data_IF_857627080164
#
_entry.id   IF_857627080164
#
_cell.length_a   1.000
_cell.length_b   1.000
_cell.length_c   1.000
_cell.angle_alpha   90.00
_cell.angle_beta   90.00
_cell.angle_gamma   90.00
#
_symmetry.space_group_name_H-M   'P 1'
#
loop_
_entity.id
_entity.type
_entity.pdbx_description
1 polymer ?
#
# COMPACT_ATOMS: atom_id res chain seq x y z
N UNK A 1 33.18 -27.65 48.07
CA UNK A 1 33.94 -28.89 48.16
C UNK A 1 33.13 -30.25 48.53
N UNK A 2 32.65 -31.26 48.33
CA UNK A 2 33.21 -31.91 46.96
C UNK A 2 32.08 -32.62 46.18
N UNK A 3 31.93 -32.80 45.21
CA UNK A 3 32.18 -33.79 43.68
C UNK A 3 32.11 -35.65 44.54
N UNK A 4 31.77 -36.11 44.33
CA UNK A 4 31.40 -36.99 42.47
C UNK A 4 30.65 -37.97 42.21
N UNK A 5 30.52 -37.71 40.98
CA UNK A 5 29.95 -39.38 39.88
C UNK A 5 28.42 -40.38 40.47
N UNK A 6 27.77 -40.57 39.75
CA UNK A 6 27.96 -41.30 38.62
C UNK A 6 28.38 -42.68 38.39
N UNK A 7 27.79 -43.98 37.82
CA UNK A 7 26.70 -44.20 36.96
C UNK A 7 25.77 -45.57 37.85
N UNK A 8 24.74 -45.99 36.68
CA UNK A 8 24.44 -45.83 34.92
C UNK A 8 23.18 -46.23 34.82
N UNK A 9 22.80 -46.13 33.81
CA UNK A 9 21.27 -46.50 33.15
C UNK A 9 20.33 -47.74 33.23
N UNK A 10 18.79 -47.61 32.98
CA UNK A 10 18.94 -48.75 32.02
C UNK A 10 17.20 -48.12 31.34
N UNK A 11 17.08 -47.85 30.02
CA UNK A 11 16.37 -47.71 28.63
C UNK A 11 15.29 -47.02 29.24
N UNK A 12 14.73 -46.19 28.91
CA UNK A 12 13.62 -45.26 28.08
C UNK A 12 13.66 -44.80 26.82
N UNK A 13 12.78 -45.90 26.05
CA UNK A 13 12.53 -45.58 24.61
C UNK A 13 11.55 -44.62 24.56
N UNK A 14 11.85 -43.57 23.86
CA UNK A 14 10.38 -42.59 24.09
C UNK A 14 9.61 -42.88 22.52
N UNK A 15 8.37 -43.34 22.71
CA UNK A 15 7.75 -43.96 22.35
C UNK A 15 7.04 -42.59 21.40
N UNK A 16 7.34 -42.54 20.36
CA UNK A 16 6.66 -41.80 19.09
C UNK A 16 4.90 -41.80 19.47
N UNK A 17 4.17 -40.29 19.44
CA UNK A 17 3.08 -40.65 20.03
C UNK A 17 2.18 -40.32 18.83
N UNK A 18 1.64 -41.44 18.60
CA UNK A 18 0.45 -41.77 17.73
C UNK A 18 -0.51 -40.72 18.19
N UNK A 19 -1.32 -39.64 17.58
CA UNK A 19 -2.43 -39.13 17.86
C UNK A 19 -3.30 -39.91 17.42
N UNK A 20 -3.87 -41.01 18.53
CA UNK A 20 -5.34 -41.65 18.31
C UNK A 20 -6.14 -40.72 18.91
N UNK A 21 -6.79 -39.88 17.90
CA UNK A 21 -8.05 -39.48 17.93
C UNK A 21 -9.00 -39.74 16.41
N UNK A 22 -9.89 -41.24 16.82
CA UNK A 22 -10.26 -41.08 15.87
C UNK A 22 -11.31 -40.45 15.08
N UNK A 23 -11.53 -40.19 14.36
CA UNK A 23 -12.19 -39.38 13.11
C UNK A 23 -13.86 -39.13 13.37
N UNK A 24 -14.22 -38.45 13.92
CA UNK A 24 -15.51 -38.53 14.47
C UNK A 24 -16.60 -38.03 13.45
N UNK A 25 -16.44 -38.39 12.22
CA UNK A 25 -17.81 -38.29 10.59
C UNK A 25 -17.61 -39.44 9.84
N UNK A 26 -18.91 -40.11 9.67
CA UNK A 26 -19.17 -41.14 8.91
C UNK A 26 -18.09 -40.93 7.47
N UNK A 27 -17.56 -42.14 7.17
CA UNK A 27 -16.52 -41.46 6.03
C UNK A 27 -17.21 -41.61 5.20
N UNK A 28 -18.68 -42.14 4.42
CA UNK A 28 -19.55 -41.69 3.67
C UNK A 28 -20.25 -40.55 3.48
N UNK A 29 -20.44 -40.36 4.89
CA UNK A 29 -21.44 -39.17 4.78
C UNK A 29 -20.56 -37.83 4.24
N UNK A 30 -18.74 -37.96 4.51
CA UNK A 30 -18.33 -36.74 3.85
C UNK A 30 -17.89 -36.65 2.66
N UNK A 31 -17.84 -38.16 2.12
CA UNK A 31 -17.66 -38.17 0.55
C UNK A 31 -18.79 -37.66 -0.28
N UNK A 32 -19.99 -37.78 0.44
CA UNK A 32 -21.46 -37.24 -0.59
C UNK A 32 -21.23 -36.14 -0.33
N UNK A 33 -21.23 -35.36 0.56
CA UNK A 33 -20.92 -33.92 0.90
C UNK A 33 -20.04 -33.34 -0.02
N UNK A 34 -18.24 -33.91 -0.27
CA UNK A 34 -17.63 -33.19 -1.55
C UNK A 34 -18.00 -33.38 -2.39
N UNK A 35 -18.91 -34.45 -2.70
CA UNK A 35 -19.50 -34.96 -3.93
C UNK A 35 -20.53 -33.49 -4.71
N UNK A 36 -21.42 -33.51 -3.65
CA UNK A 36 -22.41 -32.53 -4.08
C UNK A 36 -21.63 -31.11 -4.17
N UNK A 37 -20.56 -31.18 -3.48
CA UNK A 37 -19.67 -29.72 -3.71
C UNK A 37 -18.81 -29.92 -5.65
N UNK A 38 -19.52 -31.17 -5.91
CA UNK A 38 -18.82 -31.22 -7.37
C UNK A 38 -17.00 -31.18 -7.39
N UNK A 39 -16.56 -31.98 -6.43
CA UNK A 39 -15.38 -32.36 -6.46
C UNK A 39 -15.31 -33.56 -7.27
N UNK A 40 -13.63 -34.31 -7.81
CA UNK A 40 -13.21 -35.04 -8.77
C UNK A 40 -13.07 -36.46 -7.41
N UNK A 41 -13.17 -37.69 -7.76
CA UNK A 41 -12.93 -38.63 -6.76
C UNK A 41 -11.39 -39.14 -6.72
N UNK A 42 -10.53 -38.55 -7.64
CA UNK A 42 -9.02 -38.71 -6.88
C UNK A 42 -8.63 -37.32 -6.10
N UNK A 43 -9.03 -35.93 -6.29
CA UNK A 43 -9.34 -35.01 -5.29
C UNK A 43 -10.15 -35.14 -4.15
N UNK A 44 -11.01 -36.32 -4.20
CA UNK A 44 -11.91 -36.31 -2.50
C UNK A 44 -10.81 -37.07 -1.80
N UNK A 45 -10.66 -38.43 -2.31
CA UNK A 45 -9.40 -39.32 -2.07
C UNK A 45 -8.15 -38.58 -1.50
N UNK A 46 -7.27 -37.62 -1.96
CA UNK A 46 -6.57 -36.87 -1.46
C UNK A 46 -6.77 -36.41 -0.10
N UNK A 47 -8.04 -35.19 -0.18
CA UNK A 47 -8.65 -34.56 1.09
C UNK A 47 -9.07 -35.88 2.14
N UNK A 48 -9.65 -37.04 1.38
CA UNK A 48 -9.78 -37.65 2.71
C UNK A 48 -8.54 -37.80 3.24
N UNK A 49 -7.23 -38.85 2.60
CA UNK A 49 -6.30 -38.74 3.21
C UNK A 49 -5.52 -38.06 4.05
N UNK A 50 -5.69 -36.64 3.55
CA UNK A 50 -5.19 -35.14 4.67
C UNK A 50 -6.03 -34.64 5.55
N UNK A 51 -7.52 -35.49 6.11
CA UNK A 51 -8.50 -35.48 7.26
C UNK A 51 -7.49 -37.01 7.69
N UNK A 52 -7.38 -37.41 7.63
CA UNK A 52 -6.41 -39.03 8.12
C UNK A 52 -7.01 -40.76 7.83
N UNK A 53 -8.30 -40.17 6.42
CA UNK A 53 -8.83 -41.57 6.41
C UNK A 53 -7.63 -42.38 6.54
N UNK A 54 -7.63 -43.60 6.45
CA UNK A 54 -6.67 -44.51 5.61
C UNK A 54 -7.24 -44.89 4.18
N UNK A 55 -6.34 -45.06 3.31
CA UNK A 55 -6.66 -45.87 1.93
C UNK A 55 -8.06 -46.79 1.64
N UNK A 56 -8.29 -47.69 3.04
CA UNK A 56 -9.12 -49.01 2.46
C UNK A 56 -10.40 -47.91 2.88
N UNK A 57 -9.94 -47.05 4.27
CA UNK A 57 -11.46 -46.72 4.66
C UNK A 57 -12.37 -45.73 3.50
N UNK A 58 -11.22 -44.90 2.98
CA UNK A 58 -11.47 -44.01 1.52
C UNK A 58 -12.47 -44.74 1.04
N UNK A 59 -11.72 -46.01 0.49
CA UNK A 59 -12.00 -46.72 -0.58
C UNK A 59 -13.22 -47.46 -0.66
N UNK A 60 -13.52 -48.29 0.61
CA UNK A 60 -14.82 -48.76 0.89
C UNK A 60 -16.10 -47.97 1.08
N UNK A 61 -15.98 -46.87 1.07
CA UNK A 61 -16.77 -45.66 1.50
C UNK A 61 -16.89 -44.93 0.11
N UNK A 62 -15.87 -45.09 -0.89
CA UNK A 62 -16.41 -44.52 -2.32
C UNK A 62 -17.32 -45.37 -2.91
N UNK A 63 -16.89 -47.13 -2.62
CA UNK A 63 -17.90 -48.00 -3.06
C UNK A 63 -18.92 -48.28 -2.67
N UNK A 64 -19.23 -47.92 -1.08
CA UNK A 64 -20.41 -47.66 -0.51
C UNK A 64 -21.62 -46.89 -1.24
N UNK A 65 -20.84 -45.59 -1.53
CA UNK A 65 -21.64 -44.64 -1.98
C UNK A 65 -22.03 -44.26 -3.50
N UNK A 66 -21.67 -45.74 -3.91
CA UNK A 66 -22.07 -46.23 -5.29
C UNK A 66 -21.29 -44.68 -6.81
N UNK A 67 -20.23 -44.41 -6.47
CA UNK A 67 -19.24 -43.54 -6.75
C UNK A 67 -18.60 -44.10 -8.34
N UNK A 68 -18.72 -45.41 -8.22
CA UNK A 68 -17.72 -46.30 -9.44
C UNK A 68 -18.70 -45.85 -10.65
N UNK A 69 -18.58 -44.69 -11.23
CA UNK A 69 -18.96 -44.53 -12.52
C UNK A 69 -18.59 -45.16 -13.74
N UNK A 70 -18.71 -46.66 -14.19
CA UNK A 70 -18.47 -47.35 -14.52
C UNK A 70 -17.58 -46.78 -16.30
N UNK A 71 -17.52 -45.13 -16.27
CA UNK A 71 -16.88 -44.41 -17.21
C UNK A 71 -15.85 -44.44 -17.42
N UNK A 72 -15.07 -44.14 -16.18
CA UNK A 72 -13.75 -44.12 -15.48
C UNK A 72 -13.12 -45.42 -15.37
N UNK A 73 -12.99 -46.20 -16.32
CA UNK A 73 -12.60 -47.27 -16.52
C UNK A 73 -10.89 -47.62 -16.82
N UNK A 74 -9.93 -46.52 -15.84
CA UNK A 74 -8.76 -46.20 -15.94
C UNK A 74 -8.26 -47.04 -14.80
N UNK A 75 -7.99 -48.65 -15.21
CA UNK A 75 -7.19 -49.75 -14.50
C UNK A 75 -7.23 -49.81 -13.12
N UNK A 76 -8.11 -50.56 -12.18
CA UNK A 76 -8.05 -51.16 -11.40
C UNK A 76 -6.70 -52.39 -10.69
N UNK A 77 -6.19 -52.28 -9.82
CA UNK A 77 -5.31 -53.29 -9.72
C UNK A 77 -5.95 -54.53 -8.91
N UNK A 78 -5.88 -55.67 -9.51
CA UNK A 78 -6.12 -56.91 -9.16
C UNK A 78 -4.61 -57.59 -8.06
N UNK A 79 -5.81 -58.23 -7.14
CA UNK A 79 -4.32 -58.68 -5.96
C UNK A 79 -3.78 -59.56 -6.60
N UNK A 80 -2.21 -59.28 -7.40
CA UNK A 80 -1.39 -61.06 -7.36
C UNK A 80 -0.71 -61.22 -6.84
N UNK A 81 -0.79 -62.14 -6.57
CA UNK A 81 0.23 -62.90 -5.71
C UNK A 81 2.03 -62.17 -5.92
N UNK A 82 2.64 -62.16 -5.26
CA UNK A 82 4.32 -61.65 -4.46
C UNK A 82 4.92 -62.60 -5.54
N UNK A 83 5.74 -61.83 -6.59
CA UNK A 83 6.72 -61.82 -7.14
C UNK A 83 7.80 -61.58 -6.35
N UNK A 84 8.77 -62.27 -5.82
CA UNK A 84 9.82 -62.31 -4.81
C UNK A 84 10.83 -61.09 -5.76
N UNK A 85 10.85 -59.51 -5.54
CA UNK A 85 11.41 -58.55 -6.04
C UNK A 85 12.67 -58.44 -4.70
N UNK A 86 13.96 -57.81 -5.21
CA UNK A 86 14.75 -57.10 -4.40
C UNK A 86 14.14 -56.08 -3.63
N UNK A 87 15.22 -55.58 -2.91
CA UNK A 87 14.74 -54.34 -2.02
C UNK A 87 15.00 -52.65 -2.62
N UNK A 88 13.70 -52.23 -3.12
CA UNK A 88 13.38 -51.05 -3.65
C UNK A 88 14.62 -49.61 -2.84
N UNK A 89 15.21 -49.08 -2.89
CA UNK A 89 16.08 -48.26 -2.25
C UNK A 89 14.88 -47.02 -1.85
N UNK A 90 14.68 -47.59 -0.86
CA UNK A 90 13.70 -46.07 -0.15
C UNK A 90 14.38 -44.77 -0.44
N UNK A 91 15.92 -44.59 -0.74
CA UNK A 91 16.21 -43.18 -0.62
C UNK A 91 15.58 -42.15 -2.25
N UNK A 92 15.61 -43.16 -2.67
CA UNK A 92 15.48 -42.62 -4.41
C UNK A 92 14.07 -41.65 -4.93
N UNK A 93 13.32 -41.99 -3.75
CA UNK A 93 12.19 -40.43 -3.86
C UNK A 93 12.24 -39.57 -2.94
N UNK A 94 13.23 -39.89 -2.02
CA UNK A 94 13.40 -38.51 -0.76
C UNK A 94 14.70 -38.07 -1.91
N UNK A 95 15.32 -37.79 -2.63
CA UNK A 95 16.79 -37.69 -3.00
C UNK A 95 16.18 -36.68 -4.44
N UNK A 96 14.82 -37.10 -4.99
CA UNK A 96 14.38 -35.98 -5.84
C UNK A 96 13.01 -35.54 -5.33
N UNK A 97 12.71 -35.48 -3.69
CA UNK A 97 11.68 -34.45 -3.73
C UNK A 97 12.92 -33.42 -2.68
N UNK A 98 14.06 -33.90 -2.63
CA UNK A 98 14.84 -32.86 -1.88
C UNK A 98 15.46 -32.06 -3.21
N UNK A 99 16.16 -32.70 -4.48
CA UNK A 99 16.37 -31.70 -5.59
C UNK A 99 15.22 -31.11 -6.19
N UNK A 100 13.60 -31.49 -6.46
CA UNK A 100 12.96 -30.29 -6.63
C UNK A 100 12.40 -29.34 -5.29
N UNK A 101 12.86 -29.94 -4.14
CA UNK A 101 12.73 -28.62 -3.31
C UNK A 101 13.75 -27.63 -3.00
N UNK A 102 14.81 -28.17 -3.02
CA UNK A 102 16.12 -27.26 -3.17
C UNK A 102 16.14 -26.17 -4.39
N UNK A 103 15.72 -26.52 -5.99
CA UNK A 103 15.02 -26.09 -6.90
C UNK A 103 14.54 -24.90 -6.40
N UNK A 104 13.27 -25.31 -6.12
CA UNK A 104 11.77 -24.47 -5.80
C UNK A 104 12.91 -23.31 -4.93
N UNK A 105 13.49 -23.72 -3.95
CA UNK A 105 13.61 -22.81 -2.69
C UNK A 105 14.38 -21.70 -3.45
N UNK A 106 15.65 -21.67 -4.41
CA UNK A 106 16.72 -21.26 -5.02
C UNK A 106 15.80 -20.43 -5.86
N UNK A 107 14.85 -20.56 -6.46
CA UNK A 107 14.46 -20.01 -7.29
C UNK A 107 13.47 -18.30 -6.73
N UNK A 108 12.86 -19.32 -5.60
CA UNK A 108 11.84 -18.68 -4.98
C UNK A 108 13.05 -17.12 -3.96
N UNK A 109 14.57 -17.92 -3.47
CA UNK A 109 15.60 -17.06 -2.80
C UNK A 109 15.41 -15.83 -3.95
N UNK A 110 15.93 -16.28 -5.05
CA UNK A 110 16.49 -15.59 -5.97
C UNK A 110 15.05 -14.28 -6.82
N UNK A 111 13.94 -14.62 -6.39
CA UNK A 111 12.93 -14.18 -6.54
C UNK A 111 12.55 -12.52 -5.40
N UNK A 112 12.88 -13.41 -4.49
CA UNK A 112 12.75 -12.71 -3.23
C UNK A 112 14.11 -11.31 -3.20
N UNK A 113 15.49 -11.56 -3.74
CA UNK A 113 16.29 -11.11 -3.07
C UNK A 113 16.20 -9.89 -4.33
N UNK A 114 15.56 -10.35 -5.82
CA UNK A 114 15.62 -9.43 -6.88
C UNK A 114 14.43 -7.96 -6.17
N UNK A 115 13.38 -8.66 -5.52
CA UNK A 115 12.20 -7.98 -5.42
C UNK A 115 12.45 -6.76 -4.27
N UNK A 116 13.51 -6.95 -2.68
CA UNK A 116 13.84 -6.38 -2.39
C UNK A 116 15.12 -5.31 -2.66
N UNK A 117 16.12 -5.79 -3.65
CA UNK A 117 16.60 -5.03 -4.33
C UNK A 117 16.18 -3.53 -4.98
N UNK A 118 14.56 -4.29 -5.99
CA UNK A 118 13.99 -2.82 -5.85
C UNK A 118 12.78 -2.39 -5.08
N UNK A 119 12.81 -2.68 -3.89
CA UNK A 119 12.46 -1.99 -2.90
C UNK A 119 13.89 -1.16 -2.17
N UNK A 120 15.13 -1.37 -2.44
CA UNK A 120 16.36 -0.72 -2.11
C UNK A 120 16.22 0.62 -3.19
N UNK A 121 16.00 0.12 -4.23
CA UNK A 121 16.71 1.01 -5.20
C UNK A 121 14.95 2.65 -5.13
N UNK A 122 13.93 1.87 -4.86
CA UNK A 122 12.59 2.96 -4.72
C UNK A 122 12.87 3.49 -3.15
N UNK A 123 13.59 2.93 -2.37
CA UNK A 123 13.60 3.61 -1.00
C UNK A 123 14.67 4.76 -1.58
N UNK A 124 15.71 5.13 -1.94
CA UNK A 124 16.76 5.55 -2.04
C UNK A 124 16.52 6.61 -2.85
N UNK A 125 15.55 6.42 -4.27
CA UNK A 125 14.98 6.82 -5.04
C UNK A 125 14.01 8.23 -4.14
N UNK A 126 13.39 7.51 -3.33
CA UNK A 126 12.37 8.22 -2.63
C UNK A 126 12.78 9.54 -1.62
N UNK A 127 13.89 8.71 -0.49
CA UNK A 127 14.53 9.56 -0.01
C UNK A 127 15.32 10.97 -0.58
N UNK A 128 15.86 10.58 -1.80
CA UNK A 128 16.37 11.89 -2.73
C UNK A 128 15.42 12.47 -3.22
N UNK A 129 14.02 12.36 -3.61
CA UNK A 129 12.79 13.21 -3.64
C UNK A 129 12.68 13.74 -2.34
N UNK A 130 12.53 13.15 -1.30
CA UNK A 130 11.89 13.92 0.30
C UNK A 130 13.30 14.63 0.17
N UNK A 131 14.46 14.58 -0.07
CA UNK A 131 15.59 16.18 0.65
C UNK A 131 15.27 16.73 -0.73
N UNK A 132 15.21 16.84 -1.81
CA UNK A 132 14.74 17.69 -3.32
C UNK A 132 13.52 18.67 -2.24
N UNK A 133 12.76 17.47 -2.44
CA UNK A 133 11.22 18.29 -1.66
C UNK A 133 11.41 19.29 -0.15
N UNK A 134 12.34 18.69 0.62
CA UNK A 134 12.48 19.78 2.23
C UNK A 134 13.67 21.18 1.24
N UNK A 135 14.25 20.98 0.16
CA UNK A 135 15.18 22.20 -0.12
C UNK A 135 14.00 22.87 -0.55
N UNK A 136 13.32 22.83 -2.14
CA UNK A 136 12.19 23.57 -2.40
C UNK A 136 11.88 23.83 -1.56
N UNK A 137 11.14 23.14 -0.60
CA UNK A 137 10.42 24.07 0.15
C UNK A 137 10.82 25.19 1.54
N UNK A 138 12.30 25.33 1.50
CA UNK A 138 13.22 26.20 1.95
C UNK A 138 13.05 26.84 0.70
N UNK A 139 13.22 26.52 0.03
CA UNK A 139 13.45 27.41 -1.23
C UNK A 139 12.32 28.76 -1.36
N UNK A 140 10.99 28.06 -1.65
CA UNK A 140 9.44 28.73 -1.44
C UNK A 140 9.65 29.34 -0.19
N UNK A 141 9.69 28.59 1.07
CA UNK A 141 9.86 29.99 2.21
C UNK A 141 11.10 31.43 1.98
N UNK A 142 12.17 31.16 1.37
CA UNK A 142 12.92 32.25 0.85
C UNK A 142 12.20 33.31 0.15
N UNK A 143 11.47 32.83 -0.62
CA UNK A 143 11.30 33.66 -1.93
C UNK A 143 9.54 34.17 -1.34
N UNK A 144 8.81 33.37 -0.26
CA UNK A 144 8.28 33.86 0.05
C UNK A 144 8.53 35.18 0.92
N UNK A 145 9.13 35.17 2.01
CA UNK A 145 9.67 35.76 2.95
C UNK A 145 10.00 37.12 2.30
N UNK A 146 11.03 37.09 1.18
CA UNK A 146 11.37 37.94 -0.22
C UNK A 146 10.42 38.82 -0.35
N UNK A 147 9.12 37.75 -1.08
CA UNK A 147 8.02 38.76 -1.49
C UNK A 147 7.39 39.43 -0.49
N UNK A 148 7.08 38.78 0.47
CA UNK A 148 6.33 39.66 1.91
C UNK A 148 7.17 41.43 2.13
N UNK A 149 8.31 40.90 2.38
CA UNK A 149 9.49 42.01 2.55
C UNK A 149 8.84 43.19 1.56
N UNK A 150 9.09 42.49 0.09
CA UNK A 150 9.24 43.35 -1.14
C UNK A 150 7.38 44.40 -0.96
N UNK A 151 6.38 43.65 -0.74
CA UNK A 151 4.88 43.97 -0.66
C UNK A 151 4.87 44.67 0.64
N UNK A 152 5.35 44.95 1.89
CA UNK A 152 5.33 45.58 2.93
C UNK A 152 6.10 46.88 2.35
N UNK A 153 7.33 46.75 1.80
CA UNK A 153 8.11 47.71 1.37
C UNK A 153 7.43 48.83 0.30
N UNK A 154 6.21 48.40 -0.46
CA UNK A 154 5.65 48.93 -1.66
C UNK A 154 4.24 49.74 -0.95
N UNK A 155 3.67 48.77 0.17
CA UNK A 155 2.78 48.91 0.84
C UNK A 155 3.29 50.70 1.68
N UNK A 156 4.07 50.29 2.21
CA UNK A 156 4.87 51.36 2.70
C UNK A 156 5.04 53.15 1.60
N UNK A 157 5.84 52.58 0.68
CA UNK A 157 6.53 53.51 -0.27
C UNK A 157 4.43 54.47 -0.85
N UNK A 158 3.42 53.68 -0.75
CA UNK A 158 2.45 54.08 -1.37
C UNK A 158 1.66 54.86 0.29
N UNK A 159 1.88 54.34 0.87
CA UNK A 159 1.37 55.52 2.58
C UNK A 159 2.00 56.95 2.50
N UNK A 160 3.42 56.85 2.06
CA UNK A 160 4.26 58.02 2.02
C UNK A 160 3.66 58.80 0.76
N UNK A 161 3.45 58.45 -0.07
CA UNK A 161 2.65 58.85 -1.05
C UNK A 161 1.45 59.46 -1.14
N UNK A 162 0.34 58.74 -0.54
CA UNK A 162 -0.65 58.89 -0.24
C UNK A 162 -0.84 60.56 0.89
N UNK A 163 0.32 60.44 1.64
CA UNK A 163 0.44 61.05 2.92
C UNK A 163 1.12 62.47 1.89
N UNK A 164 1.74 62.35 0.94
CA UNK A 164 2.56 63.79 0.36
C UNK A 164 1.28 64.26 -0.91
N UNK A 165 0.29 63.39 -1.32
CA UNK A 165 -0.48 63.72 -2.07
C UNK A 165 -1.57 64.55 -1.43
N UNK A 166 -2.12 64.28 0.04
CA UNK A 166 -2.76 64.65 0.84
C UNK A 166 -2.35 65.72 1.61
N UNK A 167 -1.16 66.35 1.75
CA UNK A 167 -0.27 67.39 1.60
C UNK A 167 -0.59 68.53 0.64
N UNK A 168 -0.12 67.88 -0.71
CA UNK A 168 -0.56 68.53 -2.09
C UNK A 168 -2.22 68.99 -1.90
N UNK A 169 -3.26 68.25 -2.22
CA UNK A 169 -4.31 68.39 -1.84
C UNK A 169 -4.76 69.85 -1.17
N UNK A 170 -4.26 69.45 0.25
CA UNK A 170 -4.78 69.96 0.82
C UNK A 170 -3.91 72.19 0.44
N UNK A 171 -2.78 71.92 0.05
CA UNK A 171 -2.06 73.35 -0.72
C UNK A 171 -3.18 73.61 -1.80
N UNK A 172 -3.58 72.88 -2.56
CA UNK A 172 -4.25 73.00 -3.30
C UNK A 172 -5.83 73.55 -3.21
N UNK A 173 -5.95 72.99 -2.28
CA UNK A 173 -7.59 73.51 -1.72
C UNK A 173 -7.74 74.85 -1.22
N UNK A 174 -6.28 75.15 -0.76
CA UNK A 174 -5.98 76.50 0.14
C UNK A 174 -6.09 77.16 -1.57
N UNK A 175 -5.03 77.22 -2.17
CA UNK A 175 -5.13 78.18 -3.43
C UNK A 175 -6.67 78.08 -4.34
N UNK A 176 -7.23 77.08 -4.27
CA UNK A 176 -8.59 77.21 -4.41
C UNK A 176 -9.78 77.85 -3.88
N UNK A 177 -9.77 78.06 -2.49
CA UNK A 177 -9.99 78.97 -1.37
C UNK A 177 -9.68 80.39 -1.32
N UNK A 178 -8.39 80.60 -2.26
CA UNK A 178 -8.43 82.08 -2.73
C UNK A 178 -8.56 82.69 -4.01
N UNK A 179 -8.56 81.56 -4.80
CA UNK A 179 -8.83 82.00 -5.97
C UNK A 179 -10.27 82.18 -6.22
N UNK A 180 -11.71 81.31 -5.51
CA UNK A 180 -13.15 81.35 -5.76
C UNK A 180 -13.26 82.89 -4.97
N UNK A 181 -12.56 83.55 -4.20
CA UNK A 181 -13.16 85.20 -3.86
C UNK A 181 -13.09 86.13 -5.02
N UNK A 182 -11.65 85.72 -6.09
CA UNK A 182 -10.92 86.70 -7.03
C UNK A 182 -12.30 86.37 -8.26
N UNK A 183 -12.44 85.19 -8.69
CA UNK A 183 -13.09 84.70 -9.81
C UNK A 183 -14.44 85.48 -9.60
N UNK A 184 -15.25 85.31 -8.40
CA UNK A 184 -16.52 85.86 -8.14
C UNK A 184 -16.37 87.53 -8.43
N UNK A 185 -15.23 88.12 -7.67
CA UNK A 185 -15.22 89.49 -8.31
C UNK A 185 -14.70 89.91 -9.00
N UNK A 186 -13.91 89.41 -10.17
CA UNK A 186 -13.85 89.83 -11.49
C UNK A 186 -15.37 89.27 -11.97
N UNK A 187 -15.87 88.21 -12.02
CA UNK A 187 -17.34 88.26 -12.84
C UNK A 187 -18.04 89.48 -12.31
N UNK A 188 -18.26 89.75 -11.39
CA UNK A 188 -19.22 90.43 -10.64
C UNK A 188 -19.00 91.86 -11.58
N UNK A 189 -17.48 92.11 -11.40
CA UNK A 189 -16.85 93.84 -12.01
C UNK A 189 -17.47 93.21 -13.41
N UNK A 190 -16.65 92.13 -13.96
CA UNK A 190 -17.52 92.20 -16.05
C UNK A 190 -18.66 92.28 -16.43
N UNK A 191 -19.78 92.19 -15.04
CA UNK A 191 -21.22 92.26 -15.26
C UNK A 191 -21.54 93.41 -15.16
N UNK A 192 -20.72 94.49 -14.05
CA UNK A 192 -20.98 95.89 -13.70
C UNK A 192 -20.86 96.38 -15.44
N UNK A 193 -19.56 96.38 -15.32
CA UNK A 193 -18.26 96.85 -17.06
C UNK A 193 -19.67 96.40 -17.99
N UNK A 194 -20.40 95.34 -18.43
CA UNK A 194 -21.52 95.26 -19.34
C UNK A 194 -22.65 95.55 -19.06
N UNK A 195 -22.65 95.66 -17.73
CA UNK A 195 -24.41 96.90 -17.63
C UNK A 195 -23.86 97.99 -17.96
N UNK A 196 -22.95 99.08 -17.51
CA UNK A 196 -22.70 100.55 -17.65
C UNK A 196 -22.76 100.71 -19.57
N UNK A 197 -21.80 99.81 -19.55
CA UNK A 197 -21.38 99.56 -21.64
C UNK A 197 -22.87 99.46 -22.14
N UNK A 198 -24.14 98.77 -21.25
CA UNK A 198 -25.52 98.94 -22.45
C UNK A 198 -26.32 100.06 -22.37
N UNK A 199 -25.78 100.52 -20.65
CA UNK A 199 -26.63 101.94 -20.76
C UNK A 199 -25.72 103.35 -21.13
N UNK A 200 -25.13 102.96 -21.85
CA UNK A 200 -24.06 104.38 -22.03
C UNK A 200 -24.79 104.38 -24.17
N UNK A 201 -25.14 103.58 -24.49
CA UNK A 201 -26.05 103.25 -25.83
C UNK A 201 -27.50 103.02 -25.97
#
# INVERSE_FOLDING_TARGET
>A
MAFFKTDDKKNEEPAFGAPSTPPPVNPAEKLVEMKDQGFSDNKISQNMQSEGYSPTETFDAMEQSGMRNAADLGQTPKPAAFPNEPPVYEGAAEDQIEEIAEAIIEEKWNELVKNVNKIIEWKDRTESRITQMEQKIKDIKSDFDNLHSAVLGKVGEYDQNLTNIGAEIKAMEKVFQKLLPTFSENVSELSRLTKDLKKKK
#
